data_IF_860398438722
#
_entry.id   IF_860398438722
#
_cell.length_a   1.000
_cell.length_b   1.000
_cell.length_c   1.000
_cell.angle_alpha   90.00
_cell.angle_beta   90.00
_cell.angle_gamma   90.00
#
_symmetry.space_group_name_H-M   'P 1'
#
loop_
_entity.id
_entity.type
_entity.pdbx_description
1 polymer ?
#
# COMPACT_ATOMS: atom_id res chain seq x y z
N UNK A 1 14.43 -13.20 -15.01
CA UNK A 1 14.24 -12.38 -13.54
C UNK A 1 14.20 -10.95 -14.06
N UNK A 2 12.50 -10.50 -13.53
CA UNK A 2 11.98 -9.71 -13.81
C UNK A 2 12.78 -8.09 -12.78
N UNK A 3 12.99 -7.56 -13.16
CA UNK A 3 14.11 -6.17 -12.38
C UNK A 3 12.37 -5.15 -12.15
N UNK A 4 11.39 -5.73 -11.27
CA UNK A 4 10.33 -4.83 -11.02
C UNK A 4 11.06 -3.90 -9.41
N UNK A 5 10.74 -3.17 -9.07
CA UNK A 5 11.80 -2.08 -8.27
C UNK A 5 11.18 -3.63 -6.64
N UNK A 6 11.87 -4.54 -6.60
CA UNK A 6 11.98 -4.78 -4.97
C UNK A 6 12.32 -3.85 -3.93
N UNK A 7 11.17 -3.73 -2.66
CA UNK A 7 11.36 -3.02 -1.94
C UNK A 7 12.08 -3.38 -0.63
N UNK A 8 12.98 -2.75 -0.73
CA UNK A 8 14.15 -3.25 0.73
C UNK A 8 14.24 -2.28 1.70
N UNK A 9 13.36 -3.51 3.05
CA UNK A 9 13.39 -2.38 4.20
C UNK A 9 13.86 -3.02 5.56
N UNK A 10 14.49 -2.93 6.03
CA UNK A 10 14.67 -2.75 7.65
C UNK A 10 13.62 -2.71 8.53
N UNK A 11 13.48 -3.84 9.52
CA UNK A 11 12.40 -3.83 10.49
C UNK A 11 12.64 -2.91 11.40
N UNK A 12 14.16 -2.65 11.49
CA UNK A 12 14.08 -1.24 12.77
C UNK A 12 13.59 0.00 12.12
N UNK A 13 12.97 0.07 10.55
CA UNK A 13 12.42 1.51 9.71
C UNK A 13 11.10 1.19 9.69
N UNK A 14 10.48 0.43 10.00
CA UNK A 14 8.98 0.10 9.95
C UNK A 14 8.16 0.78 11.47
N UNK A 15 6.65 1.55 10.80
CA UNK A 15 6.18 2.61 11.82
C UNK A 15 5.67 2.11 12.67
N UNK A 16 6.00 2.63 14.16
CA UNK A 16 5.62 2.15 15.17
C UNK A 16 4.16 2.49 15.14
N UNK A 17 3.17 1.30 14.44
CA UNK A 17 2.00 1.78 14.76
C UNK A 17 1.74 1.10 16.10
N UNK A 18 0.89 1.60 16.90
CA UNK A 18 -0.43 0.36 18.11
C UNK A 18 -1.55 -0.02 17.02
N UNK A 19 -1.65 -1.26 17.32
CA UNK A 19 -2.46 -1.84 16.17
C UNK A 19 -3.39 -2.38 17.47
N UNK A 20 -4.10 -1.97 17.29
CA UNK A 20 -5.82 -2.72 18.48
C UNK A 20 -6.04 -4.23 18.00
N UNK A 21 -6.27 -4.91 18.83
CA UNK A 21 -6.48 -7.08 18.52
C UNK A 21 -7.95 -7.19 17.99
N UNK A 22 -8.06 -5.73 17.07
CA UNK A 22 -9.55 -6.20 16.15
C UNK A 22 -8.76 -5.59 14.50
N UNK A 23 -9.97 -6.11 13.91
CA UNK A 23 -10.25 -5.95 12.50
C UNK A 23 -10.07 -4.41 12.28
N UNK A 24 -9.89 -3.56 11.13
CA UNK A 24 -9.80 -2.40 11.02
C UNK A 24 -8.94 -1.71 10.16
N UNK A 25 -8.92 -0.94 9.96
CA UNK A 25 -8.44 0.62 9.05
C UNK A 25 -7.50 1.45 9.63
N UNK A 26 -6.06 1.54 8.98
CA UNK A 26 -5.01 2.53 10.07
C UNK A 26 -5.43 3.45 9.20
N UNK A 27 -5.73 4.83 9.16
CA UNK A 27 -6.54 6.09 8.15
C UNK A 27 -4.96 7.01 8.37
N UNK A 28 -4.67 7.57 7.28
CA UNK A 28 -3.51 8.24 7.63
C UNK A 28 -3.52 9.64 6.76
N UNK A 29 -3.33 11.05 7.17
CA UNK A 29 -3.71 12.17 6.41
C UNK A 29 -2.58 12.32 5.04
N UNK A 30 -3.23 13.51 4.41
CA UNK A 30 -2.12 13.62 3.43
C UNK A 30 -0.71 14.13 4.24
N UNK A 31 0.21 13.96 2.95
CA UNK A 31 1.37 14.49 3.27
C UNK A 31 2.04 15.69 3.71
N UNK A 32 2.08 16.50 5.33
CA UNK A 32 2.14 17.43 5.38
C UNK A 32 3.53 18.40 4.39
N UNK A 33 4.62 17.86 3.88
CA UNK A 33 5.66 18.09 3.29
C UNK A 33 5.98 17.21 2.12
N UNK A 34 6.28 17.44 0.89
CA UNK A 34 6.63 16.79 -0.07
C UNK A 34 7.77 16.04 0.03
N UNK A 35 9.11 16.80 1.01
CA UNK A 35 10.39 16.19 1.20
C UNK A 35 10.61 15.44 2.23
N UNK A 36 9.82 15.05 2.99
CA UNK A 36 9.83 13.80 4.21
C UNK A 36 8.86 14.21 5.35
N UNK A 37 9.00 13.34 6.55
CA UNK A 37 8.78 12.86 8.00
C UNK A 37 7.88 14.01 8.57
N UNK A 38 7.36 14.81 7.98
CA UNK A 38 6.06 15.39 8.79
C UNK A 38 5.01 14.73 8.94
N UNK A 39 4.54 14.89 10.57
CA UNK A 39 4.02 13.82 10.76
C UNK A 39 2.19 13.28 10.18
N UNK A 40 2.37 12.39 9.82
CA UNK A 40 0.78 11.77 9.29
C UNK A 40 0.05 11.42 10.35
N UNK A 41 -1.13 12.50 10.05
CA UNK A 41 -2.22 11.97 11.22
C UNK A 41 -2.77 10.16 11.29
N UNK A 42 -2.37 9.60 12.28
CA UNK A 42 -2.72 8.27 12.34
C UNK A 42 -3.94 8.40 12.98
N UNK A 43 -5.30 7.98 12.76
CA UNK A 43 -6.16 7.07 13.38
C UNK A 43 -6.55 5.67 13.01
N UNK A 44 -6.96 5.01 13.90
CA UNK A 44 -7.94 3.33 13.86
C UNK A 44 -9.22 3.69 13.64
N UNK A 45 -9.92 3.05 12.38
CA UNK A 45 -11.56 3.06 12.58
C UNK A 45 -11.54 1.19 12.61
N UNK A 46 -12.22 0.77 13.41
CA UNK A 46 -12.56 -0.33 13.41
C UNK A 46 -13.61 -1.03 12.94
N UNK A 47 -13.71 -1.96 11.75
CA UNK A 47 -14.13 -2.47 11.03
C UNK A 47 -14.35 -3.66 10.70
N UNK A 48 -15.50 -4.10 10.61
CA UNK A 48 -16.14 -5.58 10.46
C UNK A 48 -15.46 -6.42 9.63
N UNK A 49 -14.74 -7.21 9.75
CA UNK A 49 -14.05 -8.23 8.90
C UNK A 49 -14.52 -8.50 7.25
N UNK A 50 -15.92 -8.59 7.01
CA UNK A 50 -16.69 -9.10 6.17
C UNK A 50 -16.74 -7.62 5.22
N UNK A 51 -16.37 -6.46 5.79
CA UNK A 51 -16.79 -5.07 4.80
C UNK A 51 -15.21 -4.27 4.40
N UNK A 52 -14.05 -5.27 5.51
CA UNK A 52 -12.54 -4.24 5.49
C UNK A 52 -12.51 -3.37 3.90
N UNK A 53 -12.56 -4.25 3.01
CA UNK A 53 -11.92 -3.46 1.76
C UNK A 53 -12.81 -2.77 1.10
N UNK A 54 -13.92 -2.95 1.38
CA UNK A 54 -15.37 -1.94 0.86
C UNK A 54 -15.16 -0.25 1.70
N UNK A 55 -15.21 -0.66 3.00
CA UNK A 55 -14.46 0.51 3.82
C UNK A 55 -13.58 1.25 3.72
N UNK A 56 -12.31 0.34 3.07
CA UNK A 56 -11.15 1.10 3.07
C UNK A 56 -10.59 2.24 1.82
N UNK A 57 -11.74 1.45 0.92
CA UNK A 57 -11.89 2.62 -0.28
C UNK A 57 -13.11 3.35 -0.07
N UNK A 58 -14.46 3.08 0.32
CA UNK A 58 -14.95 4.45 1.35
C UNK A 58 -14.18 5.20 1.84
N UNK A 59 -13.17 4.81 3.08
CA UNK A 59 -12.49 5.83 3.47
C UNK A 59 -11.65 6.87 2.67
N UNK A 60 -11.30 6.14 2.00
CA UNK A 60 -10.17 6.93 0.96
C UNK A 60 -11.14 7.90 0.24
N UNK A 61 -12.07 8.35 0.25
CA UNK A 61 -12.55 9.61 -0.37
C UNK A 61 -12.80 10.49 0.91
N UNK A 62 -12.91 10.39 1.72
CA UNK A 62 -12.68 11.12 2.74
C UNK A 62 -11.81 12.53 2.88
N UNK A 63 -12.06 13.96 2.65
CA UNK A 63 -11.15 14.71 2.42
C UNK A 63 -10.09 15.12 3.09
N UNK A 64 -9.67 14.50 4.26
CA UNK A 64 -8.23 14.32 4.96
C UNK A 64 -8.01 13.15 5.43
N UNK A 65 -8.18 12.38 4.31
CA UNK A 65 -7.82 11.14 4.11
C UNK A 65 -6.28 11.07 2.94
N UNK A 66 -5.16 10.55 3.31
CA UNK A 66 -3.80 10.64 1.96
C UNK A 66 -4.11 9.06 2.22
N UNK A 67 -3.93 8.03 3.22
CA UNK A 67 -4.15 6.71 2.75
C UNK A 67 -4.59 6.08 4.17
N UNK A 68 -4.81 4.81 3.51
CA UNK A 68 -5.54 3.58 4.23
C UNK A 68 -5.01 2.81 3.99
N UNK A 69 -4.87 1.94 5.08
CA UNK A 69 -4.25 0.29 5.07
C UNK A 69 -5.18 -0.39 5.93
N UNK A 70 -5.27 -1.27 5.31
CA UNK A 70 -6.45 -2.15 5.99
C UNK A 70 -5.43 -3.39 7.12
N UNK A 71 -6.14 -3.44 7.76
CA UNK A 71 -5.71 -4.15 9.51
C UNK A 71 -6.45 -5.24 9.55
N UNK A 72 -6.57 -6.74 9.28
CA UNK A 72 -6.82 -7.78 9.26
C UNK A 72 -6.37 -8.68 10.50
N UNK A 73 -6.75 -8.02 12.11
CA UNK A 73 -6.29 -9.30 12.75
C UNK A 73 -5.78 -10.23 12.80
N UNK A 74 -6.22 -11.04 12.02
CA UNK A 74 -5.51 -12.77 11.64
C UNK A 74 -4.21 -12.52 10.94
N UNK A 75 -3.30 -11.48 10.67
CA UNK A 75 -2.73 -11.36 9.98
C UNK A 75 -1.39 -10.62 11.06
N UNK A 76 0.09 -10.86 10.69
CA UNK A 76 0.58 -10.51 11.62
C UNK A 76 0.79 -9.11 11.57
N UNK A 77 1.19 -8.23 12.64
CA UNK A 77 0.98 -6.58 12.62
C UNK A 77 1.76 -6.35 11.73
N UNK A 78 3.41 -6.99 11.26
CA UNK A 78 4.23 -6.67 10.70
C UNK A 78 3.90 -6.12 9.06
N UNK A 79 2.67 -7.15 8.59
CA UNK A 79 2.42 -6.62 7.53
C UNK A 79 1.25 -5.51 7.06
N UNK A 80 0.71 -5.18 8.38
CA UNK A 80 -0.01 -4.15 8.05
C UNK A 80 1.28 -3.06 8.21
N UNK A 81 1.94 -3.00 8.84
CA UNK A 81 3.32 -1.60 8.97
C UNK A 81 4.03 -1.55 7.58
N UNK A 82 4.14 -3.04 7.16
CA UNK A 82 4.89 -2.88 5.45
C UNK A 82 3.60 -2.05 4.66
N UNK A 83 2.70 -2.65 4.64
CA UNK A 83 1.51 -1.98 4.02
C UNK A 83 1.67 -0.14 4.14
N UNK A 84 1.53 -0.08 5.35
CA UNK A 84 1.49 1.52 6.01
C UNK A 84 2.61 2.40 5.26
N UNK A 85 3.83 2.13 5.48
CA UNK A 85 4.95 2.46 4.92
C UNK A 85 4.87 3.21 3.42
N UNK A 86 4.20 1.47 2.41
CA UNK A 86 4.23 1.63 1.46
C UNK A 86 3.39 2.57 0.64
N UNK A 87 1.78 2.50 1.55
CA UNK A 87 0.95 3.09 1.35
C UNK A 87 1.01 4.90 1.48
N UNK A 88 2.16 4.88 2.46
CA UNK A 88 2.35 6.58 2.75
C UNK A 88 3.69 7.07 1.50
N UNK A 89 4.48 5.79 1.30
CA UNK A 89 5.37 6.30 0.18
C UNK A 89 4.81 6.50 -1.29
N UNK A 90 3.83 5.89 -1.60
CA UNK A 90 3.15 5.78 -2.67
C UNK A 90 2.07 7.66 -2.73
N UNK A 91 1.40 7.77 -1.61
CA UNK A 91 1.31 8.92 -1.29
C UNK A 91 2.32 10.22 -1.81
N UNK A 92 3.29 9.81 -1.22
CA UNK A 92 4.33 11.17 -1.19
C UNK A 92 4.79 11.03 -2.71
N UNK A 93 4.96 10.09 -3.60
CA UNK A 93 5.44 10.23 -5.23
C UNK A 93 4.56 10.59 -5.45
N UNK A 94 2.98 10.65 -5.55
CA UNK A 94 1.86 10.76 -6.26
C UNK A 94 1.79 11.90 -5.80
N UNK A 95 2.07 12.84 -4.71
CA UNK A 95 2.09 14.69 -4.23
C UNK A 95 3.01 15.23 -5.19
N UNK A 96 3.95 14.64 -5.14
CA UNK A 96 5.25 15.09 -5.56
C UNK A 96 5.08 15.15 -7.33
N UNK A 97 4.48 14.08 -8.07
CA UNK A 97 4.05 13.85 -9.39
C UNK A 97 2.72 15.30 -9.73
N UNK A 98 2.12 15.67 -9.13
CA UNK A 98 0.82 16.09 -8.82
C UNK A 98 -0.20 15.70 -9.22
N UNK A 99 -0.31 13.94 -8.56
CA UNK A 99 -1.29 13.37 -8.41
C UNK A 99 -1.85 13.04 -7.27
N UNK A 100 -2.46 14.30 -7.11
CA UNK A 100 -3.19 14.22 -5.78
C UNK A 100 -4.39 13.04 -5.54
N UNK A 101 -4.33 11.64 -5.64
CA UNK A 101 -5.18 10.48 -5.31
C UNK A 101 -5.04 9.82 -3.82
N UNK A 102 -5.84 9.71 -3.16
CA UNK A 102 -5.40 8.69 -2.18
C UNK A 102 -5.31 6.87 -2.35
N UNK A 103 -4.55 6.63 -1.52
CA UNK A 103 -3.61 5.75 -1.76
C UNK A 103 -4.23 4.39 -0.42
N UNK A 104 -4.86 3.12 -1.07
CA UNK A 104 -5.30 2.03 -0.34
C UNK A 104 -4.46 1.00 -0.59
N UNK A 105 -3.96 0.19 0.73
CA UNK A 105 -2.82 -0.66 0.67
C UNK A 105 -3.00 -1.82 2.09
N UNK A 106 -3.00 -3.23 1.38
CA UNK A 106 -2.96 -3.95 2.21
C UNK A 106 -1.55 -5.60 2.47
N UNK A 107 -1.13 -5.74 3.24
CA UNK A 107 -0.17 -6.46 3.50
C UNK A 107 -0.43 -8.28 3.28
N UNK A 108 -1.23 -8.37 3.07
CA UNK A 108 -1.96 -9.60 2.63
C UNK A 108 -2.93 -10.04 1.23
N UNK A 109 -3.03 -10.73 0.55
CA UNK A 109 -4.29 -11.06 -0.21
C UNK A 109 -5.42 -11.03 0.27
N UNK A 110 -6.30 -10.09 0.30
CA UNK A 110 -7.69 -10.39 1.18
C UNK A 110 -8.35 -11.53 0.10
N UNK A 111 -9.37 -12.13 0.25
CA UNK A 111 -9.58 -13.09 -0.37
C UNK A 111 -10.76 -12.24 -1.60
N UNK A 112 -10.67 -12.70 -2.89
CA UNK A 112 -11.09 -11.79 -4.52
C UNK A 112 -12.54 -11.24 -3.79
N UNK A 113 -13.07 -12.24 -2.95
CA UNK A 113 -14.67 -11.90 -2.97
C UNK A 113 -14.99 -10.77 -2.15
N UNK A 114 -14.04 -10.69 -1.05
CA UNK A 114 -14.00 -9.74 0.02
C UNK A 114 -13.36 -8.55 -0.67
N UNK A 115 -12.84 -8.51 -1.80
CA UNK A 115 -12.17 -7.13 -2.67
C UNK A 115 -13.41 -6.35 -3.64
N UNK A 116 -14.24 -6.87 -3.29
CA UNK A 116 -15.37 -6.01 -3.10
C UNK A 116 -15.89 -5.26 -5.12
N UNK A 117 -16.06 -6.56 -5.37
CA UNK A 117 -17.03 -5.99 -7.06
C UNK A 117 -16.66 -5.71 -8.14
N UNK A 118 -17.22 -5.81 -9.44
CA UNK A 118 -16.75 -5.58 -10.20
C UNK A 118 -16.11 -3.91 -10.65
N UNK A 119 -14.84 -3.74 -10.45
CA UNK A 119 -14.23 -2.51 -11.41
C UNK A 119 -12.88 -1.74 -10.34
N UNK A 120 -12.62 -2.54 -8.82
CA UNK A 120 -11.45 -2.72 -8.37
C UNK A 120 -10.24 -3.32 -8.96
N UNK A 121 -9.25 -2.84 -9.17
CA UNK A 121 -7.63 -3.39 -9.79
C UNK A 121 -6.66 -3.67 -8.48
N UNK A 122 -6.25 -4.54 -8.49
CA UNK A 122 -4.96 -4.80 -7.60
C UNK A 122 -3.54 -4.81 -7.85
N UNK A 123 -3.02 -3.58 -7.78
CA UNK A 123 -1.68 -3.54 -7.61
C UNK A 123 -0.73 -5.14 -7.04
N UNK A 124 0.45 -5.42 -7.57
CA UNK A 124 1.36 -6.00 -6.40
C UNK A 124 2.56 -5.39 -6.39
N UNK A 125 3.00 -4.92 -5.29
CA UNK A 125 4.14 -4.47 -4.99
C UNK A 125 4.96 -5.40 -3.82
N UNK A 126 5.84 -5.77 -4.11
CA UNK A 126 6.90 -6.68 -3.70
C UNK A 126 8.13 -6.03 -2.78
N UNK A 127 8.12 -6.85 -1.40
CA UNK A 127 9.16 -6.17 -0.87
C UNK A 127 9.81 -7.30 0.41
N UNK A 128 10.83 -6.90 0.55
CA UNK A 128 12.19 -7.84 1.13
C UNK A 128 12.03 -6.79 2.90
N UNK A 129 11.50 -7.46 3.90
CA UNK A 129 12.07 -7.43 5.08
C UNK A 129 13.01 -7.59 5.81
N UNK A 130 13.58 -7.42 6.22
CA UNK A 130 15.18 -7.84 7.31
C UNK A 130 14.53 -7.62 8.66
N UNK A 131 14.58 -8.98 8.89
CA UNK A 131 13.64 -8.89 10.76
C UNK A 131 14.72 -10.00 11.50
N UNK A 132 15.90 -9.02 11.92
CA UNK A 132 16.54 -9.78 13.63
C UNK A 132 17.08 -11.44 13.03
N UNK A 133 16.83 -11.17 11.80
CA UNK A 133 17.30 -13.05 11.30
C UNK A 133 17.56 -13.55 10.00
N UNK A 134 17.39 -12.51 8.90
CA UNK A 134 17.13 -12.67 8.21
C UNK A 134 16.18 -12.27 6.83
N UNK A 135 16.30 -11.99 5.80
CA UNK A 135 15.46 -11.13 4.72
C UNK A 135 14.48 -12.24 4.58
N UNK A 136 12.82 -11.64 4.73
CA UNK A 136 11.47 -12.09 3.96
C UNK A 136 10.95 -11.45 2.87
N UNK A 137 9.96 -12.24 1.96
CA UNK A 137 9.21 -11.74 1.27
C UNK A 137 8.18 -11.59 1.32
N UNK A 138 7.94 -10.17 1.08
CA UNK A 138 6.34 -10.13 1.37
C UNK A 138 5.53 -9.50 -0.38
N UNK A 139 4.46 -9.95 -0.13
CA UNK A 139 3.58 -9.61 -1.61
C UNK A 139 2.70 -8.16 -1.26
N UNK A 140 2.48 -6.80 -1.05
CA UNK A 140 2.03 -6.22 -0.96
C UNK A 140 1.04 -5.54 -2.06
N UNK A 141 -0.26 -5.14 -1.53
CA UNK A 141 -0.96 -4.83 -2.76
C UNK A 141 -1.94 -3.34 -2.56
N UNK A 142 -1.63 -2.83 -3.45
CA UNK A 142 -2.36 -1.25 -4.04
C UNK A 142 -4.06 -1.56 -4.41
N UNK A 143 -4.91 -0.94 -3.59
CA UNK A 143 -6.08 -1.17 -4.74
C UNK A 143 -6.53 0.02 -4.83
N UNK A 144 -6.68 0.25 -6.33
CA UNK A 144 -7.04 1.38 -7.31
C UNK A 144 -8.62 0.81 -7.59
N UNK A 145 -9.60 2.02 -7.65
CA UNK A 145 -10.51 2.06 -8.79
C UNK A 145 -10.44 2.20 -10.27
N UNK A 146 -10.80 1.71 -11.37
CA UNK A 146 -10.89 1.67 -12.56
C UNK A 146 -9.76 2.73 -13.27
N UNK A 147 -10.44 4.43 -13.08
CA UNK A 147 -9.99 5.53 -13.29
C UNK A 147 -8.16 5.54 -12.67
N UNK A 148 -7.93 5.50 -11.07
CA UNK A 148 -6.80 5.34 -11.12
C UNK A 148 -5.84 4.64 -11.70
N UNK A 149 -6.46 3.20 -11.59
CA UNK A 149 -5.82 1.99 -12.54
C UNK A 149 -4.98 2.79 -13.92
N UNK A 150 -6.02 3.06 -14.94
CA UNK A 150 -6.00 4.32 -15.50
C UNK A 150 -4.71 4.61 -15.88
N UNK A 151 -5.19 5.67 -14.87
CA UNK A 151 -3.82 6.65 -14.72
C UNK A 151 -2.72 6.52 -14.10
N UNK A 152 -2.69 5.18 -13.34
CA UNK A 152 -1.34 4.53 -12.68
C UNK A 152 -0.54 3.61 -14.16
N UNK A 153 -1.51 3.20 -15.34
CA UNK A 153 -0.89 2.74 -16.31
C UNK A 153 -0.24 3.75 -17.36
N UNK A 154 -0.91 4.77 -16.99
CA UNK A 154 0.18 6.06 -17.72
C UNK A 154 1.20 6.67 -17.14
N UNK A 155 1.55 6.35 -15.77
CA UNK A 155 2.36 7.19 -15.59
C UNK A 155 3.58 5.76 -14.65
N UNK A 156 3.40 4.66 -14.97
CA UNK A 156 4.33 3.74 -14.27
C UNK A 156 5.60 3.72 -14.85
N UNK A 157 6.59 3.73 -14.35
CA UNK A 157 7.74 3.48 -15.23
C UNK A 157 7.15 2.11 -16.41
N UNK A 158 7.77 2.78 -17.59
CA UNK A 158 7.77 1.25 -18.26
C UNK A 158 8.38 0.00 -17.96
N UNK A 159 7.92 -1.05 -17.25
CA UNK A 159 9.21 -1.69 -17.38
C UNK A 159 9.85 -1.89 -18.91
N UNK A 160 11.35 -1.82 -18.31
CA UNK A 160 12.00 -1.76 -19.01
C UNK A 160 12.51 -3.38 -19.26
N UNK A 161 11.55 -4.15 -20.72
CA UNK A 161 11.91 -4.86 -21.26
C UNK A 161 13.25 -5.09 -21.92
N UNK A 162 14.43 -6.19 -21.06
CA UNK A 162 15.48 -6.21 -21.45
C UNK A 162 15.46 -7.01 -22.87
N UNK A 163 15.84 -6.14 -23.87
CA UNK A 163 15.82 -6.83 -25.11
C UNK A 163 17.66 -7.60 -25.05
N UNK A 164 17.10 -8.74 -24.74
CA UNK A 164 18.19 -10.06 -24.85
C UNK A 164 19.05 -9.38 -26.31
N UNK A 165 20.45 -9.08 -26.20
CA UNK A 165 20.94 -9.02 -27.55
C UNK A 165 21.04 -10.84 -28.00
N UNK A 166 20.87 -10.97 -29.25
CA UNK A 166 20.64 -12.27 -30.14
C UNK A 166 22.02 -12.51 -30.21
N UNK A 167 22.82 -13.29 -29.75
CA UNK A 167 24.11 -13.88 -29.89
C UNK A 167 24.14 -14.30 -31.24
N UNK A 168 24.87 -14.06 -32.28
CA UNK A 168 25.14 -14.25 -33.33
C UNK A 168 27.01 -14.12 -33.42
#
# INVERSE_FOLDING_TARGET
>A
MTIGTEWEIDGADLPALVLPDTDGLVLAGPPAAPTGEACVEVDFLPVAPDVLLRAAVDAASWPHVGSVTVHPRRHPPALTRLAFLLGRQLRIERSAAGWNSPVVTLGATLRPESAGGQGLRLVAHHARLHDGGGWSRHTLWEVMGLRQYVTWLDRRPASRSVVRPDHT
#
